data_IF_396738921696
#
_entry.id   IF_396738921696
#
_cell.length_a   1.000
_cell.length_b   1.000
_cell.length_c   1.000
_cell.angle_alpha   90.00
_cell.angle_beta   90.00
_cell.angle_gamma   90.00
#
_symmetry.space_group_name_H-M   'P 1'
#
loop_
_entity.id
_entity.type
_entity.pdbx_description
1 polymer ?
#
# COMPACT_ATOMS: atom_id res chain seq x y z
N UNK A 1 17.11 -11.83 6.05
CA UNK A 1 15.97 -11.25 5.39
C UNK A 1 16.10 -9.88 5.75
N UNK A 2 16.41 -8.96 4.84
CA UNK A 2 16.71 -7.75 4.32
C UNK A 2 14.80 -7.21 3.99
N UNK A 3 14.41 -7.35 5.44
CA UNK A 3 13.08 -6.63 5.42
C UNK A 3 12.59 -5.45 5.19
N UNK A 4 12.08 -5.31 3.97
CA UNK A 4 11.53 -3.73 3.61
C UNK A 4 11.33 -3.10 4.98
N UNK A 5 11.28 -1.90 5.54
CA UNK A 5 10.85 -1.10 6.59
C UNK A 5 9.35 -0.43 6.29
N UNK A 6 8.68 -1.67 6.27
CA UNK A 6 7.05 -1.22 5.58
C UNK A 6 6.37 -0.84 6.76
N UNK A 7 5.38 -0.06 6.93
CA UNK A 7 4.04 0.48 7.54
C UNK A 7 2.51 0.42 7.33
N UNK A 8 1.84 -0.09 7.60
CA UNK A 8 0.66 -0.11 6.87
C UNK A 8 -0.21 0.33 8.42
N UNK A 9 -0.99 1.54 8.24
CA UNK A 9 -1.47 2.71 9.20
C UNK A 9 -2.63 2.50 8.81
N UNK A 10 -3.79 2.22 9.47
CA UNK A 10 -5.13 2.69 9.79
C UNK A 10 -5.66 3.16 10.41
N UNK A 11 -6.20 4.57 9.82
CA UNK A 11 -6.80 5.37 10.69
C UNK A 11 -8.66 5.70 10.58
N UNK A 12 -9.34 5.14 11.38
CA UNK A 12 -10.22 4.45 11.70
C UNK A 12 -10.57 2.88 11.86
N UNK A 13 -10.59 2.67 13.64
CA UNK A 13 -10.61 0.80 13.51
C UNK A 13 -11.89 -0.12 12.77
N UNK A 14 -12.72 1.43 12.53
CA UNK A 14 -14.39 0.47 12.03
C UNK A 14 -14.11 0.12 10.29
N UNK A 15 -13.13 0.70 9.88
CA UNK A 15 -12.46 -0.18 8.31
C UNK A 15 -12.49 -1.41 8.44
N UNK A 16 -11.94 -2.24 9.51
CA UNK A 16 -11.99 -3.49 9.58
C UNK A 16 -13.03 -4.41 9.64
N UNK A 17 -13.81 -3.60 10.57
CA UNK A 17 -15.36 -3.91 10.35
C UNK A 17 -16.21 -3.77 9.67
N UNK A 18 -16.59 -2.85 8.40
CA UNK A 18 -17.29 -2.21 7.74
C UNK A 18 -17.98 -3.32 6.67
N UNK A 19 -19.39 -3.37 6.30
CA UNK A 19 -19.80 -4.32 5.66
C UNK A 19 -19.41 -3.95 4.34
N UNK A 20 -20.06 -5.24 3.77
CA UNK A 20 -19.64 -5.57 2.65
C UNK A 20 -18.22 -6.06 1.99
N UNK A 21 -18.21 -6.57 0.55
CA UNK A 21 -17.03 -7.08 1.03
C UNK A 21 -16.45 -8.87 1.38
N UNK A 22 -15.98 -9.54 0.44
CA UNK A 22 -15.53 -10.85 0.16
C UNK A 22 -14.77 -11.04 2.02
N UNK A 23 -15.20 -12.35 2.28
CA UNK A 23 -14.90 -12.17 3.82
C UNK A 23 -12.93 -13.15 3.35
N UNK A 24 -13.07 -13.78 2.74
CA UNK A 24 -11.72 -14.36 2.99
C UNK A 24 -10.86 -13.59 1.89
N UNK A 25 -11.53 -12.54 1.23
CA UNK A 25 -10.52 -11.30 0.98
C UNK A 25 -9.96 -9.90 2.00
N UNK A 26 -10.62 -10.17 2.90
CA UNK A 26 -10.46 -9.20 4.23
C UNK A 26 -9.17 -10.38 4.95
N UNK A 27 -9.46 -11.28 5.35
CA UNK A 27 -8.68 -12.12 5.58
C UNK A 27 -7.17 -12.00 4.70
N UNK A 28 -7.08 -12.32 3.63
CA UNK A 28 -5.77 -12.30 2.58
C UNK A 28 -5.29 -10.61 2.90
N UNK A 29 -6.13 -9.52 3.24
CA UNK A 29 -6.36 -8.11 3.03
C UNK A 29 -5.25 -8.32 4.74
N UNK A 30 -6.05 -8.82 5.30
CA UNK A 30 -5.62 -8.56 6.98
C UNK A 30 -3.70 -9.36 7.00
N UNK A 31 -3.80 -10.09 6.51
CA UNK A 31 -2.03 -11.21 6.11
C UNK A 31 -1.50 -10.30 5.66
N UNK A 32 -1.55 -9.70 4.73
CA UNK A 32 -0.85 -8.78 4.01
C UNK A 32 -0.01 -7.70 4.55
N UNK A 33 -1.06 -7.09 5.77
CA UNK A 33 -1.01 -5.68 6.02
C UNK A 33 -0.34 -5.68 7.54
N UNK A 34 0.10 -7.00 7.49
CA UNK A 34 0.48 -7.03 9.33
C UNK A 34 2.24 -6.71 8.95
N UNK A 35 3.11 -5.81 9.74
CA UNK A 35 2.24 -5.26 10.91
C UNK A 35 1.17 -4.27 10.62
N UNK A 36 0.21 -4.39 10.96
CA UNK A 36 -0.84 -3.15 10.83
C UNK A 36 -0.47 -2.30 12.27
N UNK A 37 -0.50 -0.80 12.10
CA UNK A 37 -0.71 -0.05 13.31
C UNK A 37 -2.11 0.67 13.28
N UNK A 38 -3.24 0.81 13.89
CA UNK A 38 -4.40 0.90 14.29
C UNK A 38 -4.12 2.59 15.34
N UNK A 39 -4.85 3.91 14.65
CA UNK A 39 -5.50 4.78 15.08
C UNK A 39 -7.09 5.13 15.10
N UNK A 40 -7.43 6.06 16.21
CA UNK A 40 -8.65 6.33 16.30
C UNK A 40 -8.73 8.17 15.99
N UNK A 41 -7.63 8.46 16.05
CA UNK A 41 -7.29 10.19 16.16
C UNK A 41 -6.23 10.64 15.08
N UNK A 42 -6.45 11.37 14.10
CA UNK A 42 -5.74 11.95 13.34
C UNK A 42 -4.84 12.67 13.79
N UNK A 43 -4.64 13.66 14.79
CA UNK A 43 -3.62 13.68 15.75
C UNK A 43 -2.43 13.00 15.73
N UNK A 44 -2.46 11.83 16.75
CA UNK A 44 -1.83 10.89 17.37
C UNK A 44 -1.30 10.10 16.19
N UNK A 45 -2.03 9.60 15.03
CA UNK A 45 -1.58 9.48 13.81
C UNK A 45 -0.24 9.78 13.00
N UNK A 46 -0.41 10.97 13.12
CA UNK A 46 0.14 12.05 12.02
C UNK A 46 1.61 12.24 13.13
N UNK A 47 1.59 12.62 14.40
CA UNK A 47 2.35 12.17 15.21
C UNK A 47 3.60 10.79 15.49
N UNK A 48 2.71 9.95 14.92
CA UNK A 48 3.61 8.57 15.04
C UNK A 48 3.78 8.62 13.34
N UNK A 49 3.57 8.94 12.55
CA UNK A 49 4.02 8.82 11.27
C UNK A 49 5.40 9.45 11.59
N UNK A 50 5.72 11.30 11.51
CA UNK A 50 6.54 12.00 12.07
C UNK A 50 7.61 11.75 12.69
N UNK A 51 7.48 11.34 13.72
CA UNK A 51 8.49 10.63 15.13
C UNK A 51 8.61 9.25 14.99
N UNK A 52 7.72 8.06 14.80
CA UNK A 52 8.13 6.85 15.09
C UNK A 52 8.10 6.31 13.73
N UNK A 53 7.94 6.74 12.50
CA UNK A 53 7.90 5.99 11.47
C UNK A 53 8.52 6.65 10.41
N UNK A 54 9.62 7.62 10.31
CA UNK A 54 10.26 8.39 9.62
C UNK A 54 11.26 7.56 8.90
N UNK A 55 12.01 6.56 9.10
CA UNK A 55 12.29 5.76 8.28
C UNK A 55 11.77 4.61 7.53
N UNK A 56 10.60 4.83 7.64
CA UNK A 56 9.59 3.52 7.20
C UNK A 56 8.66 4.05 5.99
N UNK A 57 8.35 3.20 5.11
CA UNK A 57 7.44 3.11 3.73
C UNK A 57 6.18 2.92 4.32
N UNK A 58 5.38 3.93 4.34
CA UNK A 58 4.41 4.11 5.06
C UNK A 58 2.74 4.09 4.07
N UNK A 59 2.16 3.07 4.07
CA UNK A 59 0.69 3.11 3.56
C UNK A 59 -0.38 3.74 4.78
N UNK A 60 -1.11 4.58 3.58
CA UNK A 60 -2.02 4.80 4.66
C UNK A 60 -3.32 4.78 4.55
N UNK A 61 -4.20 4.51 5.43
CA UNK A 61 -5.67 3.73 4.89
C UNK A 61 -6.82 4.66 6.29
N UNK A 62 -7.52 5.62 5.32
CA UNK A 62 -8.72 6.29 6.48
C UNK A 62 -10.06 5.99 6.06
N UNK A 63 -10.87 6.29 6.35
CA UNK A 63 -12.44 6.52 5.79
C UNK A 63 -12.72 7.95 5.81
N UNK A 64 -13.53 8.16 4.92
CA UNK A 64 -14.14 9.52 4.75
C UNK A 64 -14.68 10.09 6.23
N UNK A 65 -14.96 9.77 7.16
CA UNK A 65 -15.30 10.18 8.75
C UNK A 65 -13.80 10.79 9.28
N UNK A 66 -12.67 10.43 8.61
CA UNK A 66 -11.44 11.10 8.91
C UNK A 66 -10.46 11.67 8.07
N UNK A 67 -10.94 11.67 6.60
CA UNK A 67 -10.56 12.14 5.64
C UNK A 67 -10.72 13.68 4.89
N UNK A 68 -10.79 14.70 6.09
CA UNK A 68 -10.64 15.99 6.02
C UNK A 68 -9.66 16.21 5.02
N UNK A 69 -9.16 17.58 4.20
CA UNK A 69 -8.41 18.04 3.08
C UNK A 69 -7.24 18.67 3.66
N UNK A 70 -7.59 18.75 4.66
CA UNK A 70 -6.30 19.99 5.44
C UNK A 70 -5.47 18.73 6.10
N UNK A 71 -5.88 17.54 7.08
CA UNK A 71 -5.20 16.91 7.11
C UNK A 71 -4.79 15.53 5.84
N UNK A 72 -5.50 15.23 5.22
CA UNK A 72 -4.90 14.63 4.60
C UNK A 72 -3.76 15.27 3.26
N UNK A 73 -3.93 16.69 2.97
CA UNK A 73 -2.77 17.51 2.94
C UNK A 73 -1.27 17.35 3.49
N UNK A 74 -1.48 17.28 4.95
CA UNK A 74 -0.50 17.28 5.94
C UNK A 74 0.14 15.45 5.53
N UNK A 75 -0.42 14.37 6.12
CA UNK A 75 0.20 13.54 5.21
C UNK A 75 0.84 13.02 4.21
N UNK A 76 -0.39 13.77 2.81
CA UNK A 76 0.41 13.61 1.51
C UNK A 76 1.97 14.69 2.15
N UNK A 77 1.96 15.47 2.72
CA UNK A 77 3.42 16.27 2.52
C UNK A 77 4.51 15.59 3.56
N UNK A 78 4.42 14.29 3.89
CA UNK A 78 4.95 13.28 4.28
C UNK A 78 6.08 12.40 3.39
N UNK A 79 7.04 12.74 3.43
CA UNK A 79 7.91 11.87 2.31
C UNK A 79 8.39 10.39 2.77
N UNK A 80 7.83 10.06 3.63
CA UNK A 80 7.90 8.63 3.62
C UNK A 80 6.33 8.13 3.73
N UNK A 81 5.30 8.42 3.15
CA UNK A 81 3.71 7.78 2.73
C UNK A 81 3.87 8.05 1.34
N UNK A 82 3.77 6.29 1.01
CA UNK A 82 3.83 5.99 -0.40
C UNK A 82 2.48 6.34 -1.31
N UNK A 83 1.56 5.51 -0.32
CA UNK A 83 0.30 5.84 -0.42
C UNK A 83 -0.55 5.96 0.41
N UNK A 84 -1.82 6.64 -0.23
CA UNK A 84 -2.70 7.27 0.69
C UNK A 84 -3.97 6.17 0.04
N UNK A 85 -5.13 5.68 0.77
CA UNK A 85 -6.02 5.02 0.60
C UNK A 85 -7.23 5.74 1.80
N UNK A 86 -8.40 5.93 0.90
CA UNK A 86 -9.67 6.35 1.85
C UNK A 86 -10.91 5.48 1.35
N UNK A 87 -11.36 4.80 2.17
CA UNK A 87 -12.13 3.88 2.30
C UNK A 87 -13.84 4.89 2.29
N UNK A 88 -14.78 4.71 1.18
CA UNK A 88 -15.47 5.52 0.78
C UNK A 88 -16.81 4.78 0.32
N UNK A 89 -17.75 4.51 1.39
CA UNK A 89 -18.89 3.65 0.74
C UNK A 89 -19.70 3.96 0.17
N UNK A 90 -20.29 5.32 0.46
CA UNK A 90 -21.10 6.54 -0.76
C UNK A 90 -20.67 6.77 -1.79
N UNK A 91 -19.16 6.40 -2.01
CA UNK A 91 -18.74 6.50 -3.47
C UNK A 91 -18.55 8.08 -3.78
N UNK A 92 -18.37 9.23 -3.13
CA UNK A 92 -18.84 10.49 -3.34
C UNK A 92 -17.21 10.64 -3.88
N UNK A 93 -17.24 11.60 -5.09
CA UNK A 93 -16.37 12.61 -5.23
C UNK A 93 -15.62 13.56 -4.67
N UNK A 94 -14.63 12.56 -4.66
CA UNK A 94 -13.16 13.61 -4.29
C UNK A 94 -12.56 14.56 -5.27
N UNK A 95 -13.30 15.88 -5.33
CA UNK A 95 -12.16 16.83 -6.04
C UNK A 95 -10.80 17.24 -5.12
N UNK A 96 -9.74 16.50 -5.42
CA UNK A 96 -8.64 17.32 -4.75
C UNK A 96 -7.79 18.25 -5.67
N UNK A 97 -7.48 19.45 -5.36
CA UNK A 97 -6.68 20.60 -6.25
C UNK A 97 -5.29 20.21 -5.97
N UNK A 98 -4.75 19.73 -4.66
CA UNK A 98 -3.44 19.46 -4.25
C UNK A 98 -2.88 18.11 -5.15
N UNK A 99 -1.84 18.43 -5.51
CA UNK A 99 -1.02 17.89 -6.89
C UNK A 99 -0.20 16.38 -6.28
N UNK A 100 0.52 17.01 -5.05
CA UNK A 100 0.79 15.52 -3.86
C UNK A 100 0.04 14.75 -3.39
N UNK A 101 -1.45 14.99 -2.72
CA UNK A 101 -2.33 14.21 -2.22
C UNK A 101 -3.12 13.60 -3.50
N UNK A 102 -2.93 13.95 -4.53
CA UNK A 102 -3.58 13.60 -5.82
C UNK A 102 -2.66 12.54 -6.22
N UNK A 103 -1.37 12.89 -6.22
CA UNK A 103 -0.56 11.50 -6.88
C UNK A 103 -0.20 10.26 -5.81
N UNK A 104 -0.45 10.58 -4.36
CA UNK A 104 -0.33 9.38 -3.49
C UNK A 104 -1.34 8.87 -3.44
N UNK A 105 -2.85 9.55 -3.52
CA UNK A 105 -4.13 8.56 -3.86
C UNK A 105 -4.26 7.79 -5.02
N UNK A 106 -3.35 8.48 -6.31
CA UNK A 106 -3.96 7.80 -7.46
C UNK A 106 -5.03 8.06 -7.75
N UNK A 107 -5.37 7.10 -8.87
CA UNK A 107 -7.04 7.04 -10.10
C UNK A 107 -7.84 6.76 -9.08
N UNK A 108 -7.63 5.63 -8.50
CA UNK A 108 -8.62 4.86 -8.13
C UNK A 108 -9.31 4.60 -6.63
N UNK A 109 -10.47 5.21 -6.33
CA UNK A 109 -11.25 4.75 -4.61
C UNK A 109 -11.33 3.78 -4.09
N UNK A 110 -11.23 4.26 -3.14
CA UNK A 110 -11.95 2.22 -2.14
C UNK A 110 -13.51 2.47 -2.15
N UNK A 111 -14.08 2.25 -2.47
CA UNK A 111 -15.50 2.07 -2.59
C UNK A 111 -15.87 0.65 -1.85
N UNK A 112 -14.91 -0.13 -1.71
CA UNK A 112 -14.91 -1.40 -0.42
C UNK A 112 -13.76 -2.42 -0.70
N UNK A 113 -14.03 -3.63 0.00
CA UNK A 113 -12.75 -4.16 0.06
C UNK A 113 -12.70 -5.67 -0.57
N UNK A 114 -12.74 -4.97 -1.95
CA UNK A 114 -12.57 -5.95 -3.07
C UNK A 114 -11.24 -6.69 -3.80
N UNK A 115 -11.43 -7.73 -4.78
CA UNK A 115 -10.17 -7.76 -5.39
C UNK A 115 -9.35 -6.90 -6.21
N UNK A 116 -10.19 -6.05 -6.98
CA UNK A 116 -9.45 -4.53 -7.16
C UNK A 116 -8.58 -4.10 -6.32
N UNK A 117 -8.81 -3.42 -4.98
CA UNK A 117 -7.96 -3.00 -3.91
C UNK A 117 -6.95 -3.67 -3.46
N UNK A 118 -7.19 -5.30 -3.29
CA UNK A 118 -6.12 -6.13 -3.58
C UNK A 118 -5.00 -6.26 -3.74
N UNK A 119 -5.54 -6.48 -5.52
CA UNK A 119 -4.37 -6.21 -6.79
C UNK A 119 -3.89 -4.99 -6.96
N UNK A 120 -4.30 -3.82 -6.40
CA UNK A 120 -3.79 -2.66 -6.57
C UNK A 120 -2.58 -2.53 -5.53
N UNK A 121 -2.68 -3.01 -3.46
CA UNK A 121 -2.08 -2.91 -2.91
C UNK A 121 -0.90 -3.86 -3.81
N UNK A 122 -1.43 -5.15 -3.72
CA UNK A 122 -0.24 -6.18 -4.37
C UNK A 122 0.98 -5.11 -4.92
N UNK A 123 0.28 -4.92 -6.26
CA UNK A 123 1.04 -4.10 -7.62
C UNK A 123 1.79 -3.23 -7.02
N UNK A 124 1.57 -1.88 -6.23
CA UNK A 124 2.34 -0.89 -4.83
C UNK A 124 3.04 -1.31 -4.43
N UNK A 125 3.26 -2.59 -3.65
CA UNK A 125 4.35 -3.40 -3.48
C UNK A 125 5.19 -3.40 -4.31
N UNK A 126 5.10 -4.62 -5.24
CA UNK A 126 5.65 -4.53 -6.14
C UNK A 126 6.86 -3.68 -6.80
N UNK A 127 5.72 -2.45 -6.67
CA UNK A 127 6.62 -1.23 -7.21
C UNK A 127 7.80 -1.04 -6.48
N UNK A 128 7.26 -1.12 -5.00
CA UNK A 128 8.52 -0.65 -3.81
C UNK A 128 9.40 -1.65 -3.81
N UNK A 129 9.67 -3.46 -3.75
CA UNK A 129 10.10 -3.85 -3.77
C UNK A 129 11.31 -4.19 -4.98
N UNK A 130 10.69 -3.82 -6.52
CA UNK A 130 11.34 -3.35 -7.65
C UNK A 130 12.53 -2.31 -7.65
N UNK A 131 11.94 -0.99 -7.15
CA UNK A 131 12.92 -0.43 -7.04
C UNK A 131 13.94 -0.53 -5.79
N UNK A 132 13.65 -1.28 -4.88
CA UNK A 132 14.23 -1.28 -3.63
C UNK A 132 15.64 -2.23 -4.32
N UNK A 133 15.24 -3.22 -5.07
CA UNK A 133 16.06 -4.38 -5.78
C UNK A 133 17.04 -3.48 -6.69
N UNK A 134 16.57 -2.20 -6.87
CA UNK A 134 17.87 -1.62 -8.52
C UNK A 134 18.51 -0.48 -7.21
N UNK A 135 18.21 -0.12 -6.03
CA UNK A 135 19.10 0.48 -5.32
C UNK A 135 19.91 0.05 -4.34
N UNK A 136 19.53 -1.77 -4.18
CA UNK A 136 20.06 -2.25 -3.41
C UNK A 136 22.05 -2.47 -3.41
N UNK A 137 21.97 -2.03 -4.98
CA UNK A 137 23.73 -1.86 -4.60
C UNK A 137 24.26 -3.67 -4.59
N UNK A 138 23.79 -4.78 -4.15
CA UNK A 138 24.41 -5.63 -3.36
C UNK A 138 22.98 -7.33 -4.38
N UNK A 139 23.44 -7.83 -5.30
CA UNK A 139 22.97 -8.89 -5.97
C UNK A 139 22.44 -9.55 -5.21
N UNK A 140 22.61 -10.07 -3.89
CA UNK A 140 22.15 -10.98 -2.58
C UNK A 140 20.96 -10.08 -2.36
N UNK A 141 20.27 -9.11 -2.16
CA UNK A 141 19.88 -8.11 -1.32
C UNK A 141 18.63 -8.20 -2.43
N UNK A 142 19.15 -7.31 -3.55
CA UNK A 142 17.95 -7.10 -4.76
C UNK A 142 17.22 -8.52 -5.05
N UNK A 143 18.02 -9.43 -5.34
CA UNK A 143 17.53 -11.21 -5.29
C UNK A 143 16.33 -11.01 -4.06
N UNK A 144 16.51 -10.65 -3.08
CA UNK A 144 15.64 -11.13 -1.77
C UNK A 144 14.33 -10.28 -2.53
N UNK A 145 14.09 -8.98 -2.76
CA UNK A 145 13.22 -7.98 -2.79
C UNK A 145 12.41 -8.67 -3.98
N UNK A 146 13.25 -8.82 -5.08
CA UNK A 146 12.63 -9.40 -6.43
C UNK A 146 11.54 -10.62 -6.39
N UNK A 147 12.30 -11.57 -4.97
CA UNK A 147 11.57 -12.68 -4.85
C UNK A 147 10.57 -12.47 -3.85
N UNK A 148 10.41 -11.44 -3.36
CA UNK A 148 9.32 -10.82 -2.27
C UNK A 148 8.11 -10.62 -3.15
N UNK A 149 8.43 -9.58 -4.62
CA UNK A 149 7.51 -9.20 -4.79
C UNK A 149 6.87 -10.61 -5.84
N UNK A 150 7.92 -11.16 -6.64
CA UNK A 150 6.88 -12.24 -7.12
C UNK A 150 5.78 -13.10 -6.49
N UNK A 151 6.64 -13.72 -4.61
CA UNK A 151 5.66 -13.93 -4.06
C UNK A 151 4.08 -13.24 -3.71
N UNK A 152 4.32 -11.97 -3.74
CA UNK A 152 2.92 -10.78 -3.81
C UNK A 152 2.21 -11.56 -4.82
N UNK A 153 2.90 -11.01 -6.24
CA UNK A 153 2.28 -11.42 -7.47
C UNK A 153 1.70 -12.80 -7.43
N UNK A 154 2.21 -13.81 -6.82
CA UNK A 154 1.40 -15.69 -6.69
C UNK A 154 0.33 -15.48 -5.57
N UNK A 155 -0.03 -14.32 -4.82
CA UNK A 155 -1.10 -14.49 -3.77
C UNK A 155 -2.33 -14.04 -4.69
N UNK A 156 -2.59 -13.41 -5.69
CA UNK A 156 -3.22 -13.02 -6.54
C UNK A 156 -3.63 -14.34 -7.64
N UNK A 157 -5.04 -14.92 -7.36
CA UNK A 157 -5.42 -15.96 -7.89
C UNK A 157 -5.82 -16.20 -9.44
N UNK A 158 -6.36 -15.18 -10.05
CA UNK A 158 -6.29 -14.74 -11.25
C UNK A 158 -5.71 -13.85 -12.09
N UNK A 159 -4.86 -14.30 -12.57
CA UNK A 159 -3.55 -13.54 -13.44
C UNK A 159 -4.10 -12.85 -14.80
N UNK A 160 -4.42 -11.66 -15.19
CA UNK A 160 -4.10 -11.13 -16.47
C UNK A 160 -3.25 -10.96 -17.25
N UNK A 161 -3.32 -10.90 -18.39
CA UNK A 161 -1.45 -10.76 -19.25
C UNK A 161 -0.66 -10.31 -18.66
N UNK A 162 -1.29 -8.81 -18.18
CA UNK A 162 -0.49 -7.72 -17.97
C UNK A 162 0.74 -8.14 -16.59
N UNK A 163 -0.57 -9.04 -15.15
CA UNK A 163 0.27 -9.71 -14.13
C UNK A 163 0.97 -11.18 -14.80
N UNK A 164 0.65 -11.25 -15.72
CA UNK A 164 1.75 -12.50 -16.39
C UNK A 164 2.80 -11.48 -16.63
N UNK A 165 2.75 -10.82 -17.35
CA UNK A 165 4.06 -10.46 -18.29
C UNK A 165 5.17 -9.26 -17.37
N UNK A 166 4.31 -8.77 -15.99
CA UNK A 166 5.25 -8.77 -14.66
C UNK A 166 5.58 -9.96 -14.43
N UNK A 167 5.14 -10.99 -14.16
CA UNK A 167 6.04 -11.90 -13.35
C UNK A 167 7.36 -12.57 -14.04
N UNK A 168 7.08 -12.87 -15.70
CA UNK A 168 8.06 -13.21 -16.74
C UNK A 168 9.15 -11.76 -16.29
N UNK A 169 8.78 -10.50 -16.13
CA UNK A 169 9.36 -9.53 -16.22
C UNK A 169 10.44 -9.77 -15.10
N UNK A 170 9.81 -9.84 -13.82
CA UNK A 170 10.61 -10.02 -12.49
C UNK A 170 11.23 -11.49 -12.54
N UNK A 171 10.67 -12.18 -13.14
CA UNK A 171 12.01 -13.64 -13.31
C UNK A 171 13.10 -13.36 -14.42
N UNK A 172 12.94 -12.54 -14.90
CA UNK A 172 13.86 -12.14 -15.71
C UNK A 172 14.93 -11.82 -15.43
N UNK A 173 14.89 -10.36 -14.44
CA UNK A 173 15.81 -10.12 -13.52
C UNK A 173 16.62 -10.83 -12.41
N UNK A 174 15.62 -11.51 -11.54
CA UNK A 174 16.13 -12.35 -11.21
C UNK A 174 17.45 -13.28 -11.99
N UNK A 175 17.43 -13.79 -13.08
CA UNK A 175 18.03 -14.02 -13.23
C UNK A 175 19.29 -13.98 -13.96
N UNK A 176 19.18 -12.40 -14.28
CA UNK A 176 20.06 -11.40 -14.30
C UNK A 176 21.52 -11.13 -13.43
N UNK A 177 20.77 -11.22 -12.11
CA UNK A 177 21.44 -11.01 -11.25
C UNK A 177 22.65 -11.90 -11.30
N UNK A 178 23.36 -12.44 -11.51
CA UNK A 178 24.58 -12.78 -11.41
C UNK A 178 25.40 -12.32 -9.76
#
# INVERSE_FOLDING_TARGET
MSSLSLVFIWLDKRIGNLPGGNQKLKEKFRKLLSPLRQFDKPASCLDSIELSFKDKCVFFLTSNSFADEEFLKQIASLSNVYRIYIYDQEGNDYQFTDTNLVKKMGLERIIQFDEQLYKQIILDLIKIYSKESDQSGQSKQAKEFLESAINLLNTIDDKDEDLQDMEKYLLSRIYNLK
#
